data_IF_491461317296
#
_entry.id   IF_491461317296
#
_cell.length_a   1.000
_cell.length_b   1.000
_cell.length_c   1.000
_cell.angle_alpha   90.00
_cell.angle_beta   90.00
_cell.angle_gamma   90.00
#
_symmetry.space_group_name_H-M   'P 1'
#
loop_
_entity.id
_entity.type
_entity.pdbx_description
1 polymer ?
#
# COMPACT_ATOMS: atom_id res chain seq x y z
N UNK A 1 -40.57 64.77 -40.90
CA UNK A 1 -41.93 64.68 -41.50
C UNK A 1 -42.18 63.49 -42.20
N UNK A 2 -43.15 62.28 -41.95
CA UNK A 2 -43.50 62.11 -40.69
C UNK A 2 -43.94 60.19 -41.46
N UNK A 3 -43.87 59.43 -40.09
CA UNK A 3 -45.27 58.51 -39.63
C UNK A 3 -45.35 57.56 -38.59
N UNK A 4 -46.06 58.16 -38.22
CA UNK A 4 -46.52 57.10 -37.01
C UNK A 4 -47.63 55.93 -37.49
N UNK A 5 -47.73 55.07 -37.33
CA UNK A 5 -48.34 53.74 -36.45
C UNK A 5 -48.12 53.22 -34.68
N UNK A 6 -48.90 53.19 -34.62
CA UNK A 6 -49.25 52.86 -32.77
C UNK A 6 -50.30 51.98 -33.08
N UNK A 7 -49.94 50.82 -32.37
CA UNK A 7 -51.83 50.57 -31.32
C UNK A 7 -52.19 49.17 -31.96
N UNK A 8 -52.47 48.82 -30.46
CA UNK A 8 -53.44 47.04 -30.53
C UNK A 8 -52.68 45.70 -30.51
N UNK A 9 -52.20 44.62 -29.39
CA UNK A 9 -52.66 44.62 -28.24
C UNK A 9 -52.27 43.40 -27.48
N UNK A 10 -51.57 43.35 -26.19
CA UNK A 10 -52.15 42.44 -25.36
C UNK A 10 -51.14 41.04 -25.32
N UNK A 11 -50.35 40.57 -24.29
CA UNK A 11 -50.47 40.29 -23.13
C UNK A 11 -49.29 40.42 -22.39
N UNK A 12 -49.14 40.60 -21.22
CA UNK A 12 -48.74 40.27 -19.51
C UNK A 12 -47.11 39.54 -19.19
N UNK A 13 -46.65 40.42 -18.74
CA UNK A 13 -45.59 40.02 -17.53
C UNK A 13 -44.99 38.41 -17.74
N UNK A 14 -43.53 39.02 -17.67
CA UNK A 14 -42.54 38.21 -17.77
C UNK A 14 -42.38 38.92 -15.56
N UNK A 15 -42.59 36.87 -15.37
CA UNK A 15 -42.28 37.05 -13.90
C UNK A 15 -41.30 35.75 -13.74
N UNK A 16 -39.85 36.05 -13.39
CA UNK A 16 -39.57 35.36 -12.25
C UNK A 16 -37.91 35.70 -11.77
N UNK A 17 -38.14 36.40 -10.61
CA UNK A 17 -37.12 37.23 -9.91
C UNK A 17 -35.93 36.09 -9.43
N UNK A 18 -35.12 36.26 -9.71
CA UNK A 18 -33.99 35.51 -8.61
C UNK A 18 -34.32 36.25 -6.82
N UNK A 19 -33.67 34.72 -6.25
CA UNK A 19 -33.74 34.81 -4.95
C UNK A 19 -32.92 35.94 -4.54
N UNK A 20 -32.68 37.19 -3.32
CA UNK A 20 -31.83 37.52 -3.07
C UNK A 20 -30.72 36.67 -2.22
N UNK A 21 -29.46 36.88 -2.65
CA UNK A 21 -28.08 36.41 -1.75
C UNK A 21 -28.72 36.68 -0.17
N UNK A 22 -28.17 35.17 0.31
CA UNK A 22 -28.77 35.17 2.01
C UNK A 22 -27.24 35.92 2.71
N UNK A 23 -27.41 36.40 3.62
CA UNK A 23 -26.12 37.06 4.13
C UNK A 23 -24.84 35.85 4.45
N UNK A 24 -23.55 35.87 4.45
CA UNK A 24 -22.77 35.38 4.61
C UNK A 24 -22.63 35.45 6.06
N UNK A 25 -23.00 35.18 6.89
CA UNK A 25 -22.76 35.53 8.52
C UNK A 25 -23.24 33.91 9.24
N UNK A 26 -23.50 32.70 8.37
CA UNK A 26 -23.26 31.26 9.14
C UNK A 26 -22.51 30.24 8.91
N UNK A 27 -21.54 30.62 8.12
CA UNK A 27 -20.25 30.13 7.40
C UNK A 27 -19.18 29.89 8.26
N UNK A 28 -18.95 31.21 9.05
CA UNK A 28 -17.64 31.58 10.31
C UNK A 28 -17.53 30.51 11.60
N UNK A 29 -18.29 29.93 11.85
CA UNK A 29 -18.91 28.92 13.00
C UNK A 29 -18.63 27.48 12.89
N UNK A 30 -18.49 27.12 11.91
CA UNK A 30 -18.48 25.94 11.19
C UNK A 30 -16.72 24.89 10.95
N UNK A 31 -16.49 26.15 10.80
CA UNK A 31 -15.22 25.90 10.48
C UNK A 31 -14.11 25.64 11.88
N UNK A 32 -14.42 26.81 12.62
CA UNK A 32 -14.07 26.92 14.14
C UNK A 32 -14.64 25.20 14.80
N UNK A 33 -15.86 25.18 14.34
CA UNK A 33 -16.33 23.76 15.29
C UNK A 33 -15.66 22.30 15.02
N UNK A 34 -15.45 22.11 13.43
CA UNK A 34 -14.58 20.98 13.14
C UNK A 34 -13.06 21.22 13.58
N UNK A 35 -12.33 22.27 13.46
CA UNK A 35 -11.24 22.28 13.73
C UNK A 35 -10.39 22.14 15.42
N UNK A 36 -11.55 22.51 16.31
CA UNK A 36 -11.55 22.22 17.52
C UNK A 36 -11.72 21.23 18.17
N UNK A 37 -12.34 20.15 16.97
CA UNK A 37 -12.87 19.02 17.32
C UNK A 37 -11.90 17.82 17.04
N UNK A 38 -10.89 18.19 16.32
CA UNK A 38 -9.93 17.51 16.20
C UNK A 38 -9.06 17.62 17.78
N UNK A 39 -9.10 18.42 18.50
CA UNK A 39 -8.30 18.50 19.43
C UNK A 39 -8.56 17.46 21.16
N UNK A 40 -9.40 17.38 20.59
CA UNK A 40 -10.49 16.14 21.49
C UNK A 40 -9.55 14.35 21.64
N UNK A 41 -9.48 14.36 20.44
CA UNK A 41 -8.89 12.58 19.49
C UNK A 41 -7.64 12.41 20.27
N UNK A 42 -7.28 11.49 21.15
CA UNK A 42 -5.95 11.05 21.89
C UNK A 42 -5.49 10.48 20.53
N UNK A 43 -3.75 10.71 21.06
CA UNK A 43 -3.43 9.60 19.74
C UNK A 43 -3.35 8.31 19.55
N UNK A 44 -4.13 7.61 18.80
CA UNK A 44 -3.91 6.43 18.59
C UNK A 44 -2.70 4.91 19.61
N UNK A 45 -3.34 4.87 20.71
CA UNK A 45 -2.41 3.99 21.37
C UNK A 45 -3.62 2.98 21.73
N UNK A 46 -3.21 1.82 22.15
CA UNK A 46 -3.92 0.62 23.86
C UNK A 46 -2.77 0.10 24.27
N UNK A 47 -3.05 0.87 25.55
CA UNK A 47 -2.01 0.82 26.88
C UNK A 47 -2.34 -1.15 27.23
N UNK A 48 -3.53 -1.29 27.15
CA UNK A 48 -3.87 -2.81 27.39
C UNK A 48 -2.86 -4.06 26.43
N UNK A 49 -3.22 -3.64 25.35
CA UNK A 49 -2.36 -3.93 24.17
C UNK A 49 -0.77 -4.02 24.35
N UNK A 50 -0.12 -3.19 24.93
CA UNK A 50 1.38 -2.80 25.09
C UNK A 50 1.53 -3.56 26.05
N UNK A 51 0.74 -3.74 27.37
CA UNK A 51 1.09 -4.59 29.02
C UNK A 51 1.28 -5.55 28.75
N UNK A 52 0.19 -6.29 28.01
CA UNK A 52 -0.17 -7.22 27.45
C UNK A 52 0.98 -7.98 26.81
N UNK A 53 1.42 -7.65 26.00
CA UNK A 53 2.24 -8.11 24.88
C UNK A 53 3.68 -7.76 26.00
N UNK A 54 4.17 -7.10 26.30
CA UNK A 54 5.71 -6.96 26.81
C UNK A 54 5.44 -7.94 28.54
N UNK A 55 4.41 -8.16 28.77
CA UNK A 55 4.40 -9.45 29.43
C UNK A 55 4.25 -11.18 29.23
N UNK A 56 3.80 -11.15 28.19
CA UNK A 56 4.19 -11.65 27.05
C UNK A 56 4.94 -12.43 26.29
N UNK A 57 5.51 -11.41 26.63
CA UNK A 57 7.15 -11.53 26.30
C UNK A 57 8.07 -11.84 27.39
N UNK A 58 7.97 -11.97 28.60
CA UNK A 58 8.61 -11.65 29.46
C UNK A 58 7.88 -13.27 29.90
N UNK A 59 7.20 -13.66 29.62
CA UNK A 59 6.79 -15.28 29.77
C UNK A 59 7.33 -16.24 28.75
N UNK A 60 7.28 -15.90 27.45
CA UNK A 60 7.71 -16.44 27.15
C UNK A 60 8.38 -15.84 25.78
N UNK A 61 9.95 -15.91 25.97
CA UNK A 61 10.81 -14.86 25.28
C UNK A 61 10.82 -15.45 23.57
N UNK A 62 10.22 -16.56 22.87
CA UNK A 62 10.04 -16.76 21.57
C UNK A 62 9.50 -15.62 21.17
N UNK A 63 8.42 -15.34 21.65
CA UNK A 63 7.44 -14.65 21.04
C UNK A 63 8.22 -12.93 20.47
N UNK A 64 9.33 -12.45 21.18
CA UNK A 64 10.12 -11.52 20.74
C UNK A 64 10.60 -11.66 19.26
N UNK A 65 10.69 -12.70 18.84
CA UNK A 65 11.59 -13.07 17.36
C UNK A 65 10.17 -12.96 16.40
N UNK A 66 8.89 -13.17 17.22
CA UNK A 66 7.78 -13.50 16.18
C UNK A 66 7.19 -12.68 15.85
N UNK A 67 7.16 -11.53 16.56
CA UNK A 67 6.53 -10.16 16.52
C UNK A 67 6.81 -9.10 15.58
N UNK A 68 8.30 -8.95 15.23
CA UNK A 68 9.36 -8.50 14.52
C UNK A 68 9.12 -7.02 14.62
N UNK A 69 8.58 -5.92 15.59
CA UNK A 69 8.11 -4.75 15.94
C UNK A 69 9.67 -4.12 16.75
N UNK A 70 9.83 -3.12 16.08
CA UNK A 70 10.65 -1.75 17.29
C UNK A 70 10.26 -1.39 18.10
N UNK A 71 11.22 -0.87 19.27
CA UNK A 71 10.18 0.04 20.28
C UNK A 71 9.72 1.04 19.86
N UNK A 72 9.89 1.55 18.75
CA UNK A 72 9.00 2.89 18.64
C UNK A 72 7.87 2.42 17.96
N UNK A 73 7.48 1.21 18.13
CA UNK A 73 5.90 0.73 18.36
C UNK A 73 5.62 1.58 19.45
N UNK A 74 5.67 1.21 20.27
CA UNK A 74 5.18 1.78 21.66
C UNK A 74 4.87 2.91 21.64
N UNK A 75 3.72 3.28 21.89
CA UNK A 75 3.31 4.77 22.52
C UNK A 75 4.07 4.79 23.93
N UNK A 76 4.06 4.28 24.89
CA UNK A 76 4.07 4.84 26.47
C UNK A 76 6.20 4.18 26.42
N UNK A 77 6.39 5.58 27.17
CA UNK A 77 7.54 5.84 26.71
C UNK A 77 8.57 4.79 27.39
N UNK A 78 8.07 3.92 28.78
CA UNK A 78 8.57 3.30 29.86
C UNK A 78 8.22 2.31 28.79
N UNK A 79 7.39 1.72 27.84
CA UNK A 79 7.40 0.71 27.62
C UNK A 79 8.25 0.09 26.34
N UNK A 80 8.86 1.44 25.82
CA UNK A 80 9.88 1.54 24.66
C UNK A 80 10.89 1.36 25.53
N UNK A 81 11.43 1.81 27.28
CA UNK A 81 12.59 0.98 26.96
C UNK A 81 12.60 -0.51 27.52
N UNK A 82 11.73 -0.90 27.89
CA UNK A 82 11.61 -2.39 27.98
C UNK A 82 11.87 -3.30 26.94
N UNK A 83 11.38 -2.36 25.93
CA UNK A 83 11.19 -3.23 24.53
C UNK A 83 13.18 -3.05 24.04
N UNK A 84 13.57 -1.56 23.83
CA UNK A 84 14.93 -1.78 24.08
C UNK A 84 15.72 -2.57 24.99
N UNK A 85 15.85 -3.09 26.05
CA UNK A 85 16.33 -4.09 27.34
C UNK A 85 16.22 -5.54 26.44
N UNK A 86 15.02 -6.00 25.81
CA UNK A 86 14.92 -7.10 25.36
C UNK A 86 15.41 -7.12 24.01
N UNK A 87 15.98 -5.98 22.87
CA UNK A 87 16.93 -5.84 21.87
C UNK A 87 17.92 -6.06 22.20
N UNK A 88 18.51 -5.26 23.58
CA UNK A 88 19.82 -5.70 23.97
C UNK A 88 19.94 -6.93 24.14
N UNK A 89 19.39 -7.76 25.00
CA UNK A 89 19.61 -8.65 25.85
C UNK A 89 20.04 -9.53 24.39
N UNK A 90 18.80 -9.45 23.90
CA UNK A 90 18.94 -10.68 22.51
C UNK A 90 20.66 -10.07 21.90
N UNK A 91 21.01 -9.19 21.28
CA UNK A 91 22.29 -8.68 20.73
C UNK A 91 23.46 -9.36 21.66
N UNK A 92 23.16 -9.28 23.07
CA UNK A 92 24.43 -9.93 24.14
C UNK A 92 24.11 -11.37 24.02
N UNK A 93 22.89 -11.96 23.53
CA UNK A 93 22.90 -13.47 23.19
C UNK A 93 22.73 -13.57 24.83
N UNK A 94 21.66 -12.86 25.91
CA UNK A 94 21.67 -13.30 26.79
C UNK A 94 19.70 -13.59 26.85
N UNK A 95 19.12 -14.59 28.01
CA UNK A 95 17.64 -14.99 28.09
C UNK A 95 16.80 -13.98 28.62
N UNK A 96 15.96 -13.73 27.97
CA UNK A 96 15.45 -12.51 28.28
C UNK A 96 14.47 -12.82 29.53
N UNK A 97 14.54 -12.70 31.12
CA UNK A 97 13.68 -13.15 32.09
C UNK A 97 13.44 -11.87 32.76
N UNK A 98 12.54 -11.68 33.99
CA UNK A 98 12.68 -10.61 34.87
C UNK A 98 13.47 -10.43 35.59
N UNK A 99 14.83 -11.12 36.02
CA UNK A 99 15.88 -10.69 36.35
C UNK A 99 17.04 -9.91 35.48
N UNK A 100 16.98 -10.56 33.97
CA UNK A 100 18.17 -10.00 33.37
C UNK A 100 17.85 -8.38 32.66
N UNK A 101 16.59 -8.46 32.46
CA UNK A 101 15.54 -7.20 32.14
C UNK A 101 15.43 -6.12 33.29
N UNK A 102 15.83 -6.47 34.51
CA UNK A 102 16.14 -5.81 35.31
C UNK A 102 16.97 -5.01 35.49
N UNK A 103 18.18 -6.12 35.37
CA UNK A 103 19.93 -5.94 35.16
C UNK A 103 20.00 -4.39 33.72
N UNK A 104 19.61 -4.99 33.00
CA UNK A 104 19.95 -4.14 31.77
C UNK A 104 18.94 -2.98 32.17
N UNK A 105 17.76 -3.02 32.66
CA UNK A 105 17.41 -1.75 32.55
C UNK A 105 17.96 -0.76 33.39
N UNK A 106 18.84 -1.44 34.53
CA UNK A 106 19.50 -0.68 35.41
C UNK A 106 20.65 -0.41 34.75
N UNK A 107 21.37 -0.84 33.63
CA UNK A 107 22.24 -0.79 33.35
C UNK A 107 22.44 0.88 32.47
N UNK A 108 20.86 0.45 32.18
CA UNK A 108 20.57 1.60 30.90
C UNK A 108 20.19 3.32 31.52
N UNK A 109 20.31 2.87 33.10
CA UNK A 109 19.88 3.90 34.05
C UNK A 109 18.30 4.25 34.24
N UNK A 110 16.77 3.49 33.33
CA UNK A 110 16.07 3.50 33.26
C UNK A 110 14.92 2.76 34.15
N UNK A 111 15.92 1.68 35.20
CA UNK A 111 14.94 0.95 35.94
C UNK A 111 13.85 2.13 36.77
N UNK A 112 14.62 3.08 36.90
CA UNK A 112 13.87 4.19 37.66
C UNK A 112 12.60 4.73 37.18
N UNK A 113 12.62 4.81 35.95
CA UNK A 113 11.94 5.47 35.18
C UNK A 113 10.71 4.96 35.03
N UNK A 114 10.71 3.90 34.70
CA UNK A 114 9.71 2.43 34.38
C UNK A 114 8.73 2.17 35.58
N UNK A 115 9.54 2.81 36.70
CA UNK A 115 8.69 2.42 38.03
C UNK A 115 9.12 1.48 38.98
N UNK A 116 10.36 0.78 38.50
CA UNK A 116 11.53 -0.34 38.83
C UNK A 116 10.89 -1.92 39.18
N UNK A 117 11.51 -2.61 39.78
CA UNK A 117 11.14 -3.83 39.57
C UNK A 117 10.01 -4.60 39.41
N UNK A 118 9.23 -4.08 40.57
CA UNK A 118 7.76 -4.06 40.85
C UNK A 118 6.57 -3.68 39.33
N UNK A 119 7.37 -2.78 38.32
CA UNK A 119 6.68 -2.43 37.45
C UNK A 119 6.67 -3.67 36.20
N UNK A 120 7.31 -4.60 36.17
CA UNK A 120 7.73 -5.89 35.40
C UNK A 120 6.78 -6.82 36.02
N UNK A 121 7.14 -6.83 37.84
CA UNK A 121 6.30 -8.31 37.87
C UNK A 121 4.65 -7.59 37.36
N UNK A 122 4.56 -6.58 37.41
CA UNK A 122 3.00 -5.92 37.09
C UNK A 122 2.43 -6.25 36.39
N UNK A 123 3.46 -6.47 34.98
CA UNK A 123 2.95 -7.00 33.47
C UNK A 123 2.70 -8.30 33.56
N UNK A 124 3.83 -8.98 34.20
CA UNK A 124 3.41 -10.56 33.93
C UNK A 124 1.89 -10.74 34.74
N UNK A 125 1.75 -10.03 35.31
CA UNK A 125 0.02 -9.99 35.78
C UNK A 125 -1.39 -9.82 34.92
N UNK A 126 -0.67 -8.96 34.21
CA UNK A 126 -1.50 -8.26 32.74
C UNK A 126 -2.14 -9.34 32.12
N UNK A 127 -1.27 -10.11 31.68
CA UNK A 127 -1.14 -10.98 30.72
C UNK A 127 -2.63 -12.35 30.67
N UNK A 128 -3.46 -12.17 30.18
CA UNK A 128 -4.64 -13.42 30.07
C UNK A 128 -4.15 -14.48 29.61
N UNK A 129 -3.33 -14.64 28.31
CA UNK A 129 -2.71 -15.27 27.98
C UNK A 129 -1.72 -15.18 26.56
N UNK A 130 -0.35 -16.19 26.74
CA UNK A 130 0.37 -15.70 25.73
C UNK A 130 0.24 -16.19 24.38
N UNK A 131 -0.99 -17.48 24.18
CA UNK A 131 -1.37 -17.52 22.96
C UNK A 131 -1.78 -16.53 22.31
N UNK A 132 -2.36 -15.70 22.47
CA UNK A 132 -2.95 -14.08 21.65
C UNK A 132 -1.60 -12.61 21.70
N UNK A 133 -0.56 -13.45 21.76
CA UNK A 133 0.55 -12.33 21.62
C UNK A 133 0.61 -11.67 20.23
N UNK A 134 0.59 -12.68 19.29
CA UNK A 134 0.19 -12.02 18.31
C UNK A 134 -0.85 -11.25 18.11
N UNK A 135 -2.04 -11.09 18.46
CA UNK A 135 -2.91 -9.99 18.27
C UNK A 135 -2.75 -8.88 18.87
N UNK A 136 -1.63 -8.85 20.42
CA UNK A 136 -1.85 -7.36 20.89
C UNK A 136 -0.46 -6.99 20.03
N UNK A 137 0.27 -8.34 19.79
CA UNK A 137 1.08 -7.29 18.82
C UNK A 137 0.96 -6.77 17.02
N UNK A 138 -0.25 -7.64 16.79
CA UNK A 138 -0.91 -6.84 15.99
C UNK A 138 -1.99 -5.11 15.96
N UNK A 139 -2.74 -5.11 17.23
CA UNK A 139 -3.03 -4.01 17.85
C UNK A 139 -2.18 -3.03 18.15
N UNK A 140 -1.31 -3.13 18.62
CA UNK A 140 0.23 -2.45 18.69
C UNK A 140 0.62 -1.89 17.26
N UNK A 141 1.27 -2.70 16.39
CA UNK A 141 1.15 -2.28 14.68
C UNK A 141 0.21 -1.83 14.56
N UNK A 142 -0.78 -1.46 14.29
CA UNK A 142 -1.88 -0.48 14.06
C UNK A 142 -1.94 0.74 14.45
N UNK A 143 -1.69 0.50 15.66
CA UNK A 143 -1.50 2.00 16.48
C UNK A 143 -0.25 2.66 15.95
N UNK A 144 0.88 2.18 16.13
CA UNK A 144 1.74 2.49 15.48
C UNK A 144 2.07 3.26 14.09
N UNK A 145 1.32 2.43 12.86
CA UNK A 145 0.81 2.68 11.84
C UNK A 145 0.38 3.77 11.63
N UNK A 146 -0.88 3.83 12.34
CA UNK A 146 -1.97 4.98 12.29
C UNK A 146 -0.86 6.77 13.51
N UNK A 147 -0.06 6.48 14.51
CA UNK A 147 0.66 7.38 14.72
C UNK A 147 1.63 7.85 13.30
N UNK A 148 2.11 6.98 12.80
CA UNK A 148 3.38 6.96 11.51
C UNK A 148 2.06 7.70 10.13
N UNK A 149 1.51 7.85 10.23
CA UNK A 149 0.20 8.21 8.81
C UNK A 149 -0.06 9.96 9.58
N UNK A 150 -0.38 9.93 11.04
CA UNK A 150 -0.23 11.68 11.60
C UNK A 150 0.65 11.85 11.55
N UNK A 151 1.51 11.16 11.38
CA UNK A 151 3.05 12.30 11.23
C UNK A 151 3.61 12.94 10.41
N UNK A 152 3.55 11.51 9.11
CA UNK A 152 3.29 11.93 7.53
C UNK A 152 2.21 13.30 7.57
N UNK A 153 0.88 12.92 8.04
CA UNK A 153 -0.45 14.30 7.54
C UNK A 153 0.43 15.56 8.22
N UNK A 154 0.78 15.51 9.37
CA UNK A 154 1.27 16.84 9.98
C UNK A 154 2.32 17.57 9.45
N UNK A 155 3.24 16.64 8.80
CA UNK A 155 4.13 17.24 7.92
C UNK A 155 4.05 17.89 6.90
N UNK A 156 3.25 16.97 5.41
CA UNK A 156 2.51 17.28 4.64
C UNK A 156 1.84 18.95 5.03
N UNK A 157 1.11 18.48 6.41
CA UNK A 157 0.20 20.38 6.46
C UNK A 157 1.35 21.10 7.05
N UNK A 158 2.03 21.45 7.20
CA UNK A 158 3.40 22.09 7.75
C UNK A 158 4.11 23.09 6.39
N UNK A 159 4.51 21.49 5.26
CA UNK A 159 5.02 22.40 4.10
C UNK A 159 3.82 22.74 3.13
N UNK A 160 2.42 22.65 3.20
CA UNK A 160 1.36 23.01 2.57
C UNK A 160 1.52 24.36 3.11
N UNK A 161 1.39 24.95 4.63
CA UNK A 161 1.18 26.45 5.12
C UNK A 161 2.59 26.78 4.90
N UNK A 162 3.71 26.72 4.70
CA UNK A 162 4.76 27.55 4.86
C UNK A 162 5.10 28.38 3.32
N UNK A 163 4.35 27.76 2.19
CA UNK A 163 4.60 28.04 1.02
C UNK A 163 5.12 28.51 0.09
N UNK A 164 6.07 28.27 0.59
CA UNK A 164 7.63 28.39 0.04
C UNK A 164 8.03 27.37 -0.97
N UNK A 165 7.18 26.27 -1.04
CA UNK A 165 7.44 25.16 -2.28
C UNK A 165 6.71 25.34 -4.00
N UNK A 166 6.90 25.26 -4.69
CA UNK A 166 6.08 24.79 -5.74
C UNK A 166 5.33 23.96 -5.44
N UNK A 167 3.80 23.92 -6.42
CA UNK A 167 3.23 22.65 -6.04
C UNK A 167 3.56 21.51 -6.36
N UNK A 168 4.15 20.93 -7.72
CA UNK A 168 4.78 20.02 -8.15
C UNK A 168 6.11 19.36 -6.93
N UNK A 169 6.44 20.54 -6.30
CA UNK A 169 7.62 20.16 -5.37
C UNK A 169 7.17 19.44 -3.99
N UNK A 170 6.01 20.30 -3.57
CA UNK A 170 4.86 20.09 -2.20
C UNK A 170 4.30 18.33 -2.85
N UNK A 171 4.05 17.99 -3.78
CA UNK A 171 3.27 16.58 -4.52
C UNK A 171 4.29 16.34 -4.27
N UNK A 172 5.79 16.05 -4.54
CA UNK A 172 6.27 14.89 -4.63
C UNK A 172 7.07 14.69 -3.05
N UNK A 173 7.45 15.89 -2.41
CA UNK A 173 7.72 15.76 -0.93
C UNK A 173 6.39 14.85 -0.15
N UNK A 174 5.22 15.15 -0.41
CA UNK A 174 4.02 14.60 -0.07
C UNK A 174 4.07 13.19 -0.24
N UNK A 175 4.35 12.69 -1.81
CA UNK A 175 4.37 11.12 -1.81
C UNK A 175 5.35 10.86 -1.13
N UNK A 176 6.53 11.27 -0.99
CA UNK A 176 7.89 10.56 -0.54
C UNK A 176 7.69 10.53 1.25
N UNK A 177 7.08 11.61 2.24
CA UNK A 177 6.49 10.96 3.35
C UNK A 177 5.99 9.99 3.65
N UNK A 178 4.84 9.96 2.68
CA UNK A 178 3.39 8.75 2.61
C UNK A 178 4.28 7.61 1.91
N UNK A 179 5.47 7.22 1.36
CA UNK A 179 6.46 6.43 0.83
C UNK A 179 7.12 5.32 2.30
N UNK A 180 7.62 6.23 3.07
CA UNK A 180 8.43 6.42 4.01
C UNK A 180 7.29 5.28 5.27
N UNK A 181 5.79 6.24 5.25
CA UNK A 181 5.16 5.09 6.07
C UNK A 181 5.10 3.42 5.67
N UNK A 182 4.68 3.94 3.78
CA UNK A 182 4.16 2.51 3.64
C UNK A 182 5.60 1.58 3.89
N UNK A 183 6.97 1.91 3.70
CA UNK A 183 8.45 1.19 3.43
C UNK A 183 8.47 0.84 5.16
N UNK A 184 8.05 1.59 6.23
CA UNK A 184 7.93 0.96 7.88
C UNK A 184 7.06 0.02 8.24
N UNK A 185 5.84 -0.02 7.20
CA UNK A 185 4.92 -0.42 7.62
C UNK A 185 4.83 -2.07 6.63
N UNK A 186 5.34 -2.09 5.45
CA UNK A 186 5.73 -3.19 5.40
C UNK A 186 6.60 -4.15 5.54
N UNK A 187 6.50 -4.67 6.29
CA UNK A 187 7.02 -6.26 6.92
C UNK A 187 8.47 -6.35 6.30
N UNK A 188 9.54 -6.17 7.23
CA UNK A 188 10.80 -6.71 6.63
C UNK A 188 10.66 -8.40 5.82
N UNK A 189 11.13 -8.42 4.57
CA UNK A 189 10.29 -9.61 3.52
C UNK A 189 10.80 -11.07 4.87
N UNK A 190 9.81 -11.59 5.36
CA UNK A 190 10.39 -12.69 6.55
C UNK A 190 11.01 -13.46 6.16
N UNK A 191 12.13 -13.59 6.28
CA UNK A 191 13.30 -14.60 6.40
C UNK A 191 12.66 -16.01 6.72
N UNK A 192 12.26 -16.85 5.64
CA UNK A 192 11.30 -17.71 6.07
C UNK A 192 12.40 -19.11 6.04
N UNK A 193 12.43 -20.42 6.58
CA UNK A 193 13.22 -21.04 6.28
C UNK A 193 13.44 -22.35 5.73
N UNK A 194 14.22 -22.47 4.90
CA UNK A 194 14.07 -22.95 3.61
C UNK A 194 13.62 -24.13 3.46
N UNK A 195 13.54 -24.73 4.64
CA UNK A 195 12.75 -26.48 5.11
C UNK A 195 11.31 -25.83 4.61
N UNK A 196 10.55 -24.60 5.42
CA UNK A 196 8.96 -24.26 5.55
C UNK A 196 8.65 -24.40 3.79
N UNK A 197 9.76 -23.58 3.02
CA UNK A 197 9.44 -23.14 1.70
C UNK A 197 9.59 -24.13 0.97
N UNK A 198 10.55 -25.57 0.94
CA UNK A 198 10.32 -26.75 0.56
C UNK A 198 9.71 -27.58 0.85
N UNK A 199 9.04 -27.78 1.74
CA UNK A 199 7.72 -28.39 2.26
C UNK A 199 6.46 -28.00 1.40
N UNK A 200 6.24 -26.91 1.95
CA UNK A 200 4.96 -26.10 0.68
C UNK A 200 5.15 -26.52 -0.88
N UNK A 201 6.45 -26.42 -1.02
CA UNK A 201 6.76 -26.40 -2.51
C UNK A 201 6.14 -28.06 -2.82
N UNK A 202 6.80 -28.98 -2.06
CA UNK A 202 6.47 -30.29 -2.01
C UNK A 202 5.40 -30.70 -2.07
N UNK A 203 4.90 -30.10 -1.46
CA UNK A 203 2.73 -29.88 -0.79
C UNK A 203 2.48 -29.39 -2.45
N UNK A 204 2.62 -28.78 -3.03
CA UNK A 204 1.95 -27.90 -4.09
C UNK A 204 1.90 -28.85 -5.45
N UNK A 205 3.52 -29.70 -5.39
CA UNK A 205 4.06 -30.43 -5.93
C UNK A 205 3.32 -31.50 -6.51
N UNK A 206 2.61 -32.13 -5.19
CA UNK A 206 2.02 -33.86 -4.87
C UNK A 206 0.20 -33.40 -5.68
N UNK A 207 0.20 -32.66 -4.99
CA UNK A 207 -1.24 -31.74 -5.29
C UNK A 207 -1.40 -31.42 -6.77
N UNK A 208 -0.33 -30.96 -7.91
CA UNK A 208 -0.08 -31.19 -9.27
C UNK A 208 -0.54 -32.31 -9.60
N UNK A 209 0.66 -33.31 -9.15
CA UNK A 209 0.64 -34.77 -9.43
C UNK A 209 -0.16 -35.48 -9.58
N UNK A 210 -1.24 -35.37 -8.57
CA UNK A 210 -2.48 -35.99 -8.15
C UNK A 210 -3.55 -35.32 -9.44
N UNK A 211 -3.95 -33.78 -9.80
CA UNK A 211 -4.44 -33.46 -10.36
C UNK A 211 -4.18 -33.45 -11.80
N UNK A 212 -3.40 -33.98 -12.17
CA UNK A 212 -2.72 -34.98 -13.34
C UNK A 212 -3.14 -36.27 -13.82
N UNK A 213 -3.34 -36.88 -12.70
CA UNK A 213 -3.15 -37.74 -12.99
C UNK A 213 -5.04 -38.45 -12.58
N UNK A 214 -5.87 -37.20 -12.25
CA UNK A 214 -7.14 -36.96 -12.05
C UNK A 214 -7.80 -36.66 -13.69
N UNK A 215 -7.04 -36.17 -14.69
CA UNK A 215 -7.45 -35.59 -15.99
C UNK A 215 -7.38 -34.06 -15.97
N UNK A 216 -7.58 -33.88 -14.53
CA UNK A 216 -8.25 -31.84 -14.38
C UNK A 216 -7.32 -31.13 -14.79
N UNK A 217 -7.76 -30.38 -15.93
CA UNK A 217 -6.93 -28.92 -15.66
C UNK A 217 -6.16 -28.52 -14.93
N UNK A 218 -4.49 -28.73 -14.88
CA UNK A 218 -3.74 -27.66 -14.07
C UNK A 218 -3.73 -26.76 -14.69
N UNK A 219 -4.12 -25.61 -14.04
CA UNK A 219 -4.58 -23.69 -14.37
C UNK A 219 -2.71 -23.67 -14.15
N UNK A 220 -2.21 -23.82 -15.38
CA UNK A 220 -0.58 -22.91 -15.35
C UNK A 220 -0.53 -21.82 -14.52
N UNK A 221 -0.20 -21.29 -13.68
CA UNK A 221 -0.33 -20.29 -13.25
C UNK A 221 0.69 -19.12 -14.42
N UNK A 222 1.22 -19.03 -14.95
CA UNK A 222 2.10 -19.13 -16.25
C UNK A 222 1.36 -18.32 -16.92
N UNK A 223 2.16 -16.73 -17.63
CA UNK A 223 1.53 -16.04 -18.64
C UNK A 223 1.95 -16.58 -20.04
N UNK A 224 1.02 -17.50 -20.84
CA UNK A 224 1.23 -17.88 -22.01
C UNK A 224 1.38 -16.29 -22.77
N UNK A 225 2.97 -16.36 -23.36
CA UNK A 225 2.97 -15.38 -24.92
C UNK A 225 2.24 -15.69 -25.82
N UNK A 226 1.44 -16.23 -26.29
CA UNK A 226 1.06 -16.28 -27.37
C UNK A 226 1.66 -16.85 -28.69
N UNK A 227 2.84 -16.90 -28.49
CA UNK A 227 3.55 -18.18 -29.37
C UNK A 227 3.84 -19.26 -28.70
N UNK A 228 3.49 -20.17 -29.35
CA UNK A 228 3.27 -21.66 -29.31
C UNK A 228 4.71 -22.25 -28.87
N UNK A 229 5.87 -21.80 -30.19
CA UNK A 229 7.13 -22.03 -30.07
C UNK A 229 8.20 -22.10 -28.61
N UNK A 230 7.66 -20.52 -28.38
CA UNK A 230 8.30 -19.71 -27.06
C UNK A 230 7.80 -20.47 -26.05
N UNK A 231 6.28 -20.59 -25.96
CA UNK A 231 5.79 -21.58 -24.80
C UNK A 231 5.89 -22.70 -24.47
N UNK A 232 6.46 -23.37 -25.45
CA UNK A 232 6.94 -24.75 -25.64
C UNK A 232 8.28 -24.63 -24.74
N UNK A 233 9.36 -23.69 -25.28
CA UNK A 233 10.56 -23.40 -25.00
C UNK A 233 10.41 -23.16 -23.70
N UNK A 234 9.74 -21.96 -22.94
CA UNK A 234 9.24 -21.98 -21.59
C UNK A 234 8.79 -22.55 -20.67
N UNK A 235 8.38 -23.61 -21.03
CA UNK A 235 7.62 -24.99 -20.49
C UNK A 235 6.21 -24.39 -19.89
N UNK A 236 5.22 -23.98 -21.06
CA UNK A 236 4.04 -23.20 -20.73
C UNK A 236 3.93 -21.27 -20.50
N UNK A 237 5.31 -20.47 -20.67
CA UNK A 237 5.15 -19.24 -21.04
C UNK A 237 5.69 -18.63 -19.61
N UNK A 238 5.67 -17.50 -19.88
CA UNK A 238 6.53 -16.43 -18.56
C UNK A 238 5.59 -16.94 -17.13
N UNK A 239 7.24 -16.90 -16.38
CA UNK A 239 6.89 -17.07 -14.17
C UNK A 239 6.23 -16.06 -14.03
N UNK A 240 5.23 -16.06 -13.16
CA UNK A 240 4.77 -14.81 -12.06
C UNK A 240 5.89 -14.96 -10.95
N UNK A 241 6.35 -13.31 -11.12
CA UNK A 241 7.39 -12.91 -9.86
C UNK A 241 8.18 -12.29 -10.75
N UNK A 242 8.69 -13.17 -12.10
CA UNK A 242 10.22 -12.86 -12.88
C UNK A 242 10.02 -11.84 -13.29
N UNK A 243 11.95 -11.31 -13.35
CA UNK A 243 12.01 -10.12 -14.53
C UNK A 243 12.33 -11.04 -15.87
N UNK A 244 11.48 -10.89 -16.89
CA UNK A 244 11.96 -10.95 -18.31
C UNK A 244 12.47 -9.89 -19.07
N UNK A 245 13.73 -9.96 -19.54
CA UNK A 245 14.39 -8.86 -20.22
C UNK A 245 14.73 -9.17 -22.10
N UNK A 246 13.94 -8.06 -22.57
CA UNK A 246 13.91 -8.38 -24.41
C UNK A 246 15.09 -7.38 -24.54
N UNK A 247 15.82 -8.00 -25.32
CA UNK A 247 17.06 -6.97 -25.74
C UNK A 247 17.20 -6.99 -27.39
N UNK A 248 17.75 -6.64 -27.61
CA UNK A 248 17.74 -6.27 -29.60
C UNK A 248 18.27 -4.93 -30.37
N UNK A 249 18.65 -5.09 -31.43
CA UNK A 249 19.25 -3.28 -31.91
C UNK A 249 17.77 -2.59 -32.07
N UNK A 250 17.75 -1.59 -32.49
CA UNK A 250 16.46 -0.78 -32.87
C UNK A 250 15.87 -1.51 -34.06
N UNK A 251 15.02 -1.40 -34.51
CA UNK A 251 14.14 -1.94 -35.97
C UNK A 251 13.82 -3.47 -35.86
N UNK A 252 14.33 -4.31 -34.63
CA UNK A 252 14.38 -5.28 -34.41
C UNK A 252 13.02 -6.56 -33.63
N UNK A 253 12.25 -5.40 -33.65
CA UNK A 253 10.51 -6.09 -33.82
C UNK A 253 10.29 -6.02 -31.86
N UNK A 254 11.08 -5.67 -30.97
CA UNK A 254 11.21 -5.97 -29.61
C UNK A 254 10.01 -4.99 -29.07
N UNK A 255 9.47 -3.98 -29.17
CA UNK A 255 7.75 -3.89 -29.10
C UNK A 255 6.62 -4.85 -29.48
N UNK A 256 7.24 -4.68 -31.11
CA UNK A 256 6.52 -5.79 -31.23
C UNK A 256 5.84 -7.17 -30.53
N UNK A 257 7.26 -7.82 -30.56
CA UNK A 257 7.02 -8.98 -29.18
C UNK A 257 6.48 -8.43 -28.13
N UNK A 258 6.98 -7.86 -27.41
CA UNK A 258 5.92 -7.27 -26.29
C UNK A 258 4.58 -7.04 -26.11
N UNK A 259 4.62 -6.18 -27.38
CA UNK A 259 2.53 -6.16 -27.73
C UNK A 259 1.75 -7.35 -28.12
N UNK A 260 2.90 -8.23 -28.80
CA UNK A 260 2.22 -9.99 -28.85
C UNK A 260 1.65 -10.60 -28.02
N UNK A 261 3.11 -10.26 -26.56
CA UNK A 261 2.85 -11.15 -25.49
C UNK A 261 1.53 -10.67 -24.51
N UNK A 262 1.73 -9.25 -24.75
CA UNK A 262 0.46 -8.34 -24.04
C UNK A 262 -1.01 -8.70 -24.32
N UNK A 263 -0.66 -8.67 -25.66
CA UNK A 263 -2.18 -8.95 -26.42
C UNK A 263 -3.00 -10.24 -25.75
N UNK A 264 -1.83 -11.55 -26.01
CA UNK A 264 -2.04 -12.95 -25.54
C UNK A 264 -2.68 -13.05 -24.12
N UNK A 265 -1.76 -12.32 -23.05
CA UNK A 265 -2.26 -12.21 -22.08
C UNK A 265 -3.46 -11.51 -21.22
N UNK A 266 -3.48 -10.34 -22.44
CA UNK A 266 -5.18 -9.64 -22.16
C UNK A 266 -6.33 -10.47 -22.78
N UNK A 267 -6.63 -11.21 -23.63
CA UNK A 267 -7.00 -11.91 -24.25
C UNK A 267 -7.49 -13.05 -23.05
N UNK A 268 -6.34 -13.44 -22.38
CA UNK A 268 -6.39 -14.98 -21.27
C UNK A 268 -7.43 -14.13 -20.06
N UNK A 269 -7.81 -13.10 -20.01
CA UNK A 269 -8.21 -12.43 -19.11
C UNK A 269 -7.41 -11.84 -17.96
N UNK A 270 -5.92 -11.29 -17.91
CA UNK A 270 -5.33 -10.47 -17.41
C UNK A 270 -5.49 -9.20 -17.72
N UNK A 271 -5.04 -8.79 -16.91
CA UNK A 271 -4.60 -7.10 -16.90
C UNK A 271 -3.33 -6.76 -17.25
N UNK A 272 -3.20 -5.97 -18.09
CA UNK A 272 -1.61 -5.79 -17.99
C UNK A 272 -1.49 -3.94 -18.48
N UNK A 273 -0.41 -3.68 -18.36
CA UNK A 273 -0.21 -2.29 -18.28
C UNK A 273 1.23 -2.03 -18.53
N UNK A 274 1.32 -0.77 -19.93
CA UNK A 274 2.52 -0.55 -20.93
C UNK A 274 3.55 0.66 -19.69
N UNK A 275 4.22 1.11 -19.94
CA UNK A 275 5.14 1.82 -19.79
C UNK A 275 6.08 2.22 -20.97
N UNK A 276 5.94 3.40 -21.51
CA UNK A 276 6.43 3.50 -22.87
C UNK A 276 7.48 4.91 -22.77
N UNK A 277 8.48 4.40 -23.25
CA UNK A 277 9.37 6.08 -22.94
C UNK A 277 9.81 6.42 -24.16
N UNK A 278 9.34 5.92 -25.20
CA UNK A 278 10.03 6.13 -26.73
C UNK A 278 8.69 6.45 -27.81
N UNK A 279 7.61 5.69 -27.47
CA UNK A 279 6.24 5.79 -28.39
C UNK A 279 5.18 6.26 -27.76
N UNK A 280 4.23 7.06 -28.37
CA UNK A 280 3.43 7.67 -27.95
C UNK A 280 2.40 6.07 -27.49
N UNK A 281 1.05 7.18 -27.08
CA UNK A 281 -0.16 6.08 -26.55
C UNK A 281 -0.95 5.76 -27.68
N UNK A 282 -1.00 6.66 -28.30
CA UNK A 282 -1.76 6.62 -29.70
C UNK A 282 -1.36 5.57 -30.71
N UNK A 283 -0.05 5.83 -30.79
CA UNK A 283 0.97 4.95 -32.02
C UNK A 283 0.89 3.61 -31.24
N UNK A 284 1.19 3.08 -30.15
CA UNK A 284 0.81 2.10 -29.41
C UNK A 284 -0.49 1.22 -29.38
N UNK A 285 -1.67 1.84 -29.07
CA UNK A 285 -3.13 1.60 -29.56
C UNK A 285 -3.05 1.49 -30.68
N UNK A 286 -3.30 1.93 -31.51
CA UNK A 286 -3.27 1.66 -33.16
C UNK A 286 -2.61 0.22 -33.42
N UNK A 287 -1.36 -0.07 -32.96
CA UNK A 287 -0.43 -1.59 -33.33
C UNK A 287 -1.30 -2.28 -32.85
N UNK A 288 -1.72 -2.29 -31.11
CA UNK A 288 -2.60 -3.14 -30.90
C UNK A 288 -3.92 -3.50 -31.15
N UNK A 289 -4.55 -2.45 -32.12
CA UNK A 289 -5.73 -2.35 -32.64
C UNK A 289 -5.24 -3.51 -34.46
N UNK A 290 -4.38 -2.70 -34.62
CA UNK A 290 -3.84 -3.33 -35.61
C UNK A 290 -3.67 -5.03 -36.01
N UNK A 291 -2.95 -5.44 -34.87
CA UNK A 291 -2.89 -6.67 -34.35
C UNK A 291 -4.04 -7.52 -34.02
N UNK A 292 -5.02 -6.97 -33.51
CA UNK A 292 -6.05 -8.13 -33.53
C UNK A 292 -7.09 -7.63 -34.76
N UNK A 293 -7.21 -6.69 -35.66
CA UNK A 293 -8.37 -6.57 -36.81
C UNK A 293 -7.52 -6.85 -37.70
N UNK A 294 -6.11 -7.04 -37.95
CA UNK A 294 -5.49 -6.96 -39.45
C UNK A 294 -5.45 -6.03 -40.14
N UNK A 295 -6.28 -5.04 -39.88
CA UNK A 295 -6.14 -3.44 -39.75
C UNK A 295 -4.50 -2.48 -40.11
N UNK A 296 -4.05 -1.72 -40.75
CA UNK A 296 -3.06 -1.71 -41.22
C UNK A 296 -3.07 -0.43 -40.43
N UNK A 297 -1.78 -0.31 -39.41
CA UNK A 297 -1.86 0.60 -38.18
C UNK A 297 -1.85 2.17 -38.74
N UNK A 298 -0.80 2.47 -39.71
CA UNK A 298 -1.25 3.95 -40.35
C UNK A 298 -2.46 3.95 -40.72
N UNK A 299 -3.46 3.16 -41.78
CA UNK A 299 -4.44 3.67 -41.87
C UNK A 299 -5.54 4.17 -40.59
N UNK A 300 -5.34 2.91 -39.87
CA UNK A 300 -5.79 3.69 -38.63
C UNK A 300 -5.49 4.94 -37.73
N UNK A 301 -4.22 5.43 -37.50
CA UNK A 301 -3.69 6.54 -37.58
C UNK A 301 -4.12 7.53 -37.51
N UNK A 302 -4.54 7.63 -39.33
CA UNK A 302 -4.35 8.87 -40.19
C UNK A 302 -6.14 8.67 -40.66
N UNK A 303 -7.11 7.86 -40.16
CA UNK A 303 -8.39 8.02 -39.99
C UNK A 303 -8.97 7.45 -41.24
N UNK A 304 -7.98 6.83 -42.28
CA UNK A 304 -8.17 6.74 -44.00
C UNK A 304 -8.81 5.18 -43.98
N UNK A 305 -10.04 4.79 -42.78
CA UNK A 305 -10.33 3.22 -43.41
C UNK A 305 -11.81 3.50 -44.10
N UNK A 306 -11.92 2.92 -45.24
CA UNK A 306 -13.03 2.52 -45.75
C UNK A 306 -14.12 1.96 -44.89
N UNK A 307 -15.44 2.25 -45.19
CA UNK A 307 -16.98 2.42 -44.70
C UNK A 307 -16.78 0.63 -44.05
N UNK A 308 -16.15 -0.41 -44.35
CA UNK A 308 -16.22 -1.64 -44.54
C UNK A 308 -15.50 -2.34 -43.53
N UNK A 309 -14.45 -1.34 -43.06
CA UNK A 309 -13.28 -1.45 -41.84
C UNK A 309 -13.57 -0.75 -40.49
N UNK A 310 -14.58 -0.22 -40.59
CA UNK A 310 -14.86 0.55 -39.19
C UNK A 310 -16.00 -0.42 -38.57
#
# INVERSE_FOLDING_TARGET
MPRLDREASQTTNCGRAWPPCAPATKLKTNLTRSFLMLATETVPHSREAEEALLGAVLINPAIFDETGLSAQAFYIHRHQFIWQAFQRLKDKTRSIDNLTVCEELDDMGRLAEIGGPAYLTALLNQVPTTLNADDYAAIVREHHTRRLLLSAANEIARLAYAGEWSVSELLAEAGEALRKVSEQVASPEQVVDVSEVASELYDQALQRAELARDGKPIASRRIATGLVDVDALLKGGLRPGSLNLVAGRPGQGKSSWMQTVALAAAERGKRVGFFSLEMAREELAARLLSASSGLDANLLSEGLLIDSQW
#
